data_IF_042171832919
#
_entry.id   IF_042171832919
#
_cell.length_a   1.000
_cell.length_b   1.000
_cell.length_c   1.000
_cell.angle_alpha   90.00
_cell.angle_beta   90.00
_cell.angle_gamma   90.00
#
_symmetry.space_group_name_H-M   'P 1'
#
loop_
_entity.id
_entity.type
_entity.pdbx_description
1 polymer ?
#
# COMPACT_ATOMS: atom_id res chain seq x y z
N UNK A 1 -5.04 -21.95 14.42
CA UNK A 1 -5.00 -21.28 13.49
C UNK A 1 -4.71 -20.44 12.93
N UNK A 2 -3.75 -19.21 14.37
CA UNK A 2 -2.73 -18.41 13.52
C UNK A 2 -1.66 -18.73 13.03
N UNK A 3 -0.75 -19.68 13.32
CA UNK A 3 0.14 -19.80 12.45
C UNK A 3 0.31 -20.23 11.17
N UNK A 4 -0.65 -21.00 10.95
CA UNK A 4 -0.68 -21.31 9.27
C UNK A 4 -0.96 -20.37 8.67
N UNK A 5 -1.78 -19.10 8.98
CA UNK A 5 -2.16 -17.80 8.37
C UNK A 5 -0.52 -17.36 7.78
N UNK A 6 0.16 -17.57 8.78
CA UNK A 6 1.32 -16.18 8.31
C UNK A 6 2.32 -17.51 7.08
N UNK A 7 2.18 -18.88 7.59
CA UNK A 7 2.93 -19.46 6.93
C UNK A 7 2.31 -19.68 5.39
N UNK A 8 1.63 -19.18 5.14
CA UNK A 8 0.65 -19.11 4.24
C UNK A 8 0.76 -18.05 3.60
N UNK A 9 1.08 -17.02 4.02
CA UNK A 9 1.19 -15.42 3.51
C UNK A 9 2.62 -15.63 3.25
N UNK A 10 3.29 -16.26 3.90
CA UNK A 10 4.90 -16.09 3.48
C UNK A 10 5.18 -16.95 1.95
N UNK A 11 4.47 -18.14 2.30
CA UNK A 11 4.46 -18.87 0.82
C UNK A 11 3.95 -17.70 -0.37
N UNK A 12 2.85 -17.20 -0.21
CA UNK A 12 2.25 -16.11 -1.41
C UNK A 12 3.18 -15.37 -1.85
N UNK A 13 3.50 -14.56 -1.21
CA UNK A 13 4.82 -13.55 -1.20
C UNK A 13 5.70 -13.58 -2.01
N UNK A 14 6.30 -15.19 -1.88
CA UNK A 14 7.32 -15.73 -2.03
C UNK A 14 6.96 -16.04 -3.56
N UNK A 15 5.91 -16.66 -3.76
CA UNK A 15 5.57 -17.22 -5.00
C UNK A 15 5.50 -15.64 -5.87
N UNK A 16 4.72 -14.94 -5.46
CA UNK A 16 4.83 -13.17 -6.34
C UNK A 16 5.69 -12.60 -6.78
N UNK A 17 7.07 -12.61 -5.47
CA UNK A 17 8.24 -12.41 -6.02
C UNK A 17 8.93 -13.18 -6.96
N UNK A 18 8.89 -13.99 -6.67
CA UNK A 18 9.51 -15.54 -7.89
C UNK A 18 8.48 -15.34 -9.17
N UNK A 19 7.49 -15.15 -9.02
CA UNK A 19 6.93 -15.27 -10.73
C UNK A 19 7.41 -13.86 -11.53
N UNK A 20 7.57 -12.59 -10.29
CA UNK A 20 7.39 -11.42 -11.02
C UNK A 20 9.43 -11.59 -11.50
N UNK A 21 10.24 -12.20 -11.23
CA UNK A 21 11.21 -12.49 -11.33
C UNK A 21 11.36 -13.24 -12.55
N UNK A 22 10.74 -14.36 -12.59
CA UNK A 22 10.52 -15.24 -13.31
C UNK A 22 10.54 -14.54 -14.80
N UNK A 23 9.42 -14.10 -15.08
CA UNK A 23 9.37 -13.33 -15.89
C UNK A 23 10.09 -12.55 -16.72
N UNK A 24 10.87 -11.63 -15.25
CA UNK A 24 11.93 -10.35 -15.87
C UNK A 24 13.14 -11.15 -16.06
N UNK A 25 13.12 -11.78 -15.96
CA UNK A 25 14.22 -12.84 -16.86
C UNK A 25 14.43 -13.27 -17.49
N UNK A 26 13.05 -14.25 -18.04
CA UNK A 26 12.77 -14.90 -18.99
C UNK A 26 12.67 -13.47 -20.43
N UNK A 27 12.16 -12.47 -20.51
CA UNK A 27 11.83 -11.77 -21.15
C UNK A 27 13.42 -11.11 -21.78
N UNK A 28 14.27 -10.47 -20.23
CA UNK A 28 15.29 -10.10 -20.52
C UNK A 28 16.47 -11.25 -21.25
N UNK A 29 16.31 -12.17 -20.77
CA UNK A 29 16.84 -13.29 -22.23
C UNK A 29 16.72 -13.23 -23.45
N UNK A 30 15.32 -13.33 -23.59
CA UNK A 30 14.94 -13.46 -25.13
C UNK A 30 15.29 -11.84 -25.57
N UNK A 31 15.32 -10.92 -25.20
CA UNK A 31 15.58 -9.43 -25.84
C UNK A 31 17.43 -9.73 -25.98
N UNK A 32 17.98 -10.32 -25.16
CA UNK A 32 19.71 -10.10 -25.31
C UNK A 32 19.74 -11.67 -26.24
N UNK A 33 19.30 -12.80 -26.59
CA UNK A 33 19.54 -13.58 -27.35
C UNK A 33 18.78 -12.96 -28.63
N UNK A 34 17.58 -12.51 -28.92
CA UNK A 34 17.41 -11.87 -30.01
C UNK A 34 18.25 -11.26 -30.63
N UNK A 35 19.05 -10.26 -30.00
CA UNK A 35 20.11 -9.05 -30.61
C UNK A 35 21.76 -9.90 -30.91
N UNK A 36 22.24 -11.05 -29.91
CA UNK A 36 22.72 -11.78 -30.42
C UNK A 36 22.62 -12.10 -31.56
N UNK A 37 21.76 -13.07 -31.89
CA UNK A 37 21.42 -13.72 -33.43
C UNK A 37 21.45 -12.82 -34.20
N UNK A 38 20.88 -11.86 -34.29
CA UNK A 38 20.97 -10.58 -35.20
C UNK A 38 22.28 -10.33 -35.68
N UNK A 39 23.19 -10.12 -34.32
CA UNK A 39 24.37 -9.51 -34.77
C UNK A 39 25.18 -10.52 -35.17
N UNK A 40 24.92 -12.10 -34.78
CA UNK A 40 25.55 -13.25 -35.72
C UNK A 40 25.39 -13.02 -37.28
N UNK A 41 24.42 -13.02 -37.21
CA UNK A 41 23.57 -12.93 -38.60
C UNK A 41 24.32 -12.21 -39.78
N UNK A 42 24.39 -11.07 -39.53
CA UNK A 42 24.95 -9.63 -39.59
C UNK A 42 26.32 -10.05 -40.06
N UNK A 43 26.98 -10.35 -39.54
CA UNK A 43 28.40 -11.07 -39.37
C UNK A 43 28.35 -12.13 -40.67
N UNK A 44 27.59 -13.24 -40.34
CA UNK A 44 27.62 -14.37 -41.60
C UNK A 44 27.16 -13.63 -42.70
N UNK A 45 26.44 -12.66 -43.24
CA UNK A 45 25.90 -11.97 -43.91
C UNK A 45 27.04 -11.12 -45.06
N UNK A 46 27.44 -10.54 -44.00
CA UNK A 46 28.95 -9.92 -44.25
C UNK A 46 29.62 -10.64 -45.07
N UNK A 47 30.40 -11.65 -44.33
CA UNK A 47 31.28 -12.86 -44.61
C UNK A 47 31.09 -13.96 -45.73
N UNK A 48 29.60 -14.06 -45.94
CA UNK A 48 28.99 -14.61 -46.66
C UNK A 48 29.97 -15.41 -47.81
N UNK A 49 30.20 -13.94 -48.68
CA UNK A 49 30.57 -13.95 -49.80
C UNK A 49 32.31 -14.62 -50.20
N UNK A 50 32.89 -14.38 -49.03
CA UNK A 50 34.09 -15.28 -48.59
C UNK A 50 33.72 -16.67 -48.18
N UNK A 51 32.68 -17.22 -48.05
CA UNK A 51 32.56 -18.57 -47.65
C UNK A 51 32.39 -19.22 -48.81
N UNK A 52 33.24 -20.42 -48.81
CA UNK A 52 33.11 -21.27 -49.69
C UNK A 52 31.90 -22.32 -50.39
N UNK A 53 30.94 -22.01 -50.12
CA UNK A 53 29.83 -22.42 -50.55
C UNK A 53 29.02 -23.30 -51.53
N UNK A 54 28.99 -24.53 -51.41
CA UNK A 54 28.07 -25.39 -52.93
C UNK A 54 27.30 -24.46 -53.59
N UNK A 55 27.13 -24.48 -54.76
CA UNK A 55 26.31 -23.81 -55.77
C UNK A 55 25.96 -24.58 -56.89
N UNK A 56 24.96 -25.07 -56.71
CA UNK A 56 24.25 -25.81 -58.18
C UNK A 56 24.28 -25.04 -59.42
N UNK A 57 24.25 -23.73 -59.69
CA UNK A 57 24.46 -23.19 -60.98
C UNK A 57 25.83 -23.01 -61.38
N UNK A 58 26.89 -22.99 -60.69
CA UNK A 58 28.13 -22.76 -61.22
C UNK A 58 28.82 -24.21 -60.38
N UNK A 59 27.80 -25.61 -60.73
CA UNK A 59 28.34 -26.66 -60.44
C UNK A 59 29.54 -26.75 -59.41
N UNK A 60 29.46 -26.01 -58.24
CA UNK A 60 31.08 -25.93 -57.20
C UNK A 60 30.33 -26.74 -55.98
N UNK A 61 31.18 -27.69 -55.83
CA UNK A 61 30.88 -28.31 -54.39
C UNK A 61 31.30 -27.59 -53.44
N UNK A 62 31.70 -26.56 -53.25
CA UNK A 62 32.30 -26.12 -52.07
C UNK A 62 33.40 -26.87 -51.09
N UNK A 63 33.72 -26.13 -50.61
CA UNK A 63 34.92 -26.19 -49.40
C UNK A 63 34.17 -26.75 -47.53
N UNK A 64 33.76 -28.04 -47.45
CA UNK A 64 33.12 -28.17 -46.32
C UNK A 64 34.37 -28.25 -45.14
N UNK A 65 35.66 -28.38 -45.33
CA UNK A 65 36.46 -28.20 -44.49
C UNK A 65 36.48 -26.48 -43.97
N UNK A 66 36.79 -25.43 -45.05
CA UNK A 66 36.93 -24.31 -44.86
C UNK A 66 35.51 -23.51 -43.65
N UNK A 67 34.26 -24.00 -44.39
CA UNK A 67 33.27 -23.39 -43.46
C UNK A 67 33.19 -23.98 -42.33
N UNK A 68 33.70 -25.40 -42.10
CA UNK A 68 33.99 -25.77 -40.70
C UNK A 68 34.39 -25.15 -39.70
N UNK A 69 35.72 -24.62 -40.27
CA UNK A 69 36.84 -23.83 -39.53
C UNK A 69 36.34 -22.68 -39.12
N UNK A 70 35.89 -22.23 -40.16
CA UNK A 70 34.63 -20.42 -39.93
C UNK A 70 34.00 -21.00 -39.18
N UNK A 71 33.13 -22.18 -39.12
CA UNK A 71 32.14 -21.72 -37.57
C UNK A 71 32.68 -22.15 -36.68
N UNK A 72 33.81 -23.39 -36.26
CA UNK A 72 34.66 -22.95 -35.13
C UNK A 72 35.13 -22.01 -34.76
N UNK A 73 35.74 -21.02 -35.85
CA UNK A 73 36.35 -19.40 -35.51
C UNK A 73 35.34 -18.48 -35.22
N UNK A 74 34.18 -18.52 -35.74
CA UNK A 74 33.23 -18.00 -35.20
C UNK A 74 32.69 -18.26 -33.79
N UNK A 75 32.20 -19.25 -33.50
CA UNK A 75 31.74 -19.61 -32.18
C UNK A 75 32.82 -19.49 -31.14
N UNK A 76 34.04 -19.54 -31.50
CA UNK A 76 35.21 -18.94 -30.67
C UNK A 76 35.20 -17.62 -30.27
N UNK A 77 34.46 -16.32 -30.84
CA UNK A 77 34.45 -15.19 -31.15
C UNK A 77 33.44 -14.71 -30.64
N UNK A 78 32.36 -15.37 -30.88
CA UNK A 78 30.82 -15.29 -29.92
C UNK A 78 31.27 -15.19 -28.80
N UNK A 79 32.33 -16.73 -28.08
CA UNK A 79 32.23 -16.74 -26.77
C UNK A 79 30.96 -16.77 -25.54
N UNK A 80 29.90 -17.24 -26.32
CA UNK A 80 29.09 -17.03 -25.68
C UNK A 80 28.47 -18.82 -25.42
N UNK A 81 27.87 -19.30 -24.17
CA UNK A 81 27.36 -20.39 -23.74
C UNK A 81 26.44 -20.51 -23.83
N UNK A 82 25.44 -19.43 -24.45
CA UNK A 82 24.73 -19.57 -24.83
C UNK A 82 23.96 -19.68 -26.26
N UNK A 83 24.65 -19.34 -27.22
CA UNK A 83 24.60 -19.10 -28.71
C UNK A 83 25.33 -20.14 -29.38
N UNK A 84 25.22 -21.15 -29.88
CA UNK A 84 25.90 -21.42 -30.81
C UNK A 84 25.58 -21.96 -32.64
N UNK A 85 26.62 -21.14 -33.39
CA UNK A 85 26.35 -21.74 -34.81
C UNK A 85 26.74 -23.06 -35.18
N UNK A 86 25.58 -23.90 -35.52
CA UNK A 86 25.85 -24.99 -35.56
C UNK A 86 26.24 -25.50 -37.05
N UNK A 87 25.45 -25.46 -38.37
CA UNK A 87 25.65 -25.33 -39.37
C UNK A 87 25.41 -24.02 -40.40
N UNK A 88 25.80 -24.29 -41.51
CA UNK A 88 25.73 -22.99 -42.60
C UNK A 88 25.20 -23.81 -43.71
N UNK A 89 24.31 -23.62 -44.13
CA UNK A 89 23.77 -24.65 -45.57
C UNK A 89 23.28 -23.75 -46.28
N UNK A 90 23.39 -24.39 -48.25
CA UNK A 90 22.70 -23.41 -49.03
C UNK A 90 21.50 -24.46 -48.85
N UNK A 91 20.11 -23.69 -49.73
CA UNK A 91 19.05 -24.49 -49.74
C UNK A 91 18.45 -25.78 -50.40
N UNK A 92 19.73 -26.08 -50.81
CA UNK A 92 19.52 -27.43 -51.93
C UNK A 92 20.22 -28.38 -51.35
N UNK A 93 21.14 -28.11 -50.59
CA UNK A 93 21.87 -29.14 -49.62
C UNK A 93 20.87 -29.42 -48.09
N UNK A 94 20.52 -28.34 -48.09
CA UNK A 94 19.68 -28.77 -46.74
C UNK A 94 18.68 -29.72 -45.88
N UNK A 95 18.86 -30.35 -45.17
CA UNK A 95 17.78 -31.52 -44.83
C UNK A 95 17.08 -30.93 -43.56
N UNK A 96 16.18 -30.95 -43.64
CA UNK A 96 15.14 -30.14 -42.66
C UNK A 96 14.90 -31.04 -41.38
N UNK A 97 16.13 -31.92 -40.98
CA UNK A 97 16.30 -32.89 -39.67
C UNK A 97 16.84 -31.45 -38.77
N UNK A 98 16.35 -30.69 -38.22
CA UNK A 98 16.51 -30.14 -36.41
C UNK A 98 17.17 -31.46 -35.75
N UNK A 99 18.28 -31.61 -35.35
CA UNK A 99 18.36 -32.82 -34.39
C UNK A 99 18.00 -32.67 -33.22
N UNK A 100 18.23 -31.54 -32.95
CA UNK A 100 17.55 -31.39 -31.34
C UNK A 100 16.41 -30.26 -31.10
N UNK A 101 15.69 -30.06 -29.71
CA UNK A 101 14.52 -29.41 -29.68
C UNK A 101 15.12 -28.09 -29.70
N UNK A 102 16.29 -27.86 -29.44
CA UNK A 102 16.73 -26.22 -29.35
C UNK A 102 17.38 -25.85 -29.94
N UNK A 103 17.53 -26.48 -31.43
CA UNK A 103 17.82 -25.96 -32.75
C UNK A 103 16.95 -25.50 -33.41
N UNK A 104 17.56 -24.22 -33.96
CA UNK A 104 16.62 -22.91 -35.08
C UNK A 104 17.01 -22.83 -36.21
N UNK A 105 16.17 -22.00 -36.99
CA UNK A 105 16.97 -22.05 -38.54
C UNK A 105 16.32 -20.74 -38.79
N UNK A 106 17.40 -19.69 -39.40
CA UNK A 106 17.42 -18.28 -39.93
C UNK A 106 17.63 -18.36 -41.30
N UNK A 107 17.25 -17.51 -42.55
CA UNK A 107 17.22 -17.43 -43.62
C UNK A 107 18.08 -16.78 -44.17
N UNK A 108 18.75 -16.75 -44.93
CA UNK A 108 19.54 -15.61 -45.60
C UNK A 108 19.35 -15.45 -47.02
N UNK A 109 19.01 -14.31 -47.57
CA UNK A 109 19.29 -14.10 -48.86
C UNK A 109 20.32 -13.32 -49.26
N UNK A 110 21.18 -14.35 -50.29
CA UNK A 110 22.01 -14.13 -50.92
C UNK A 110 21.78 -13.80 -52.30
N UNK A 111 23.03 -13.33 -53.37
CA UNK A 111 23.36 -12.98 -54.83
C UNK A 111 22.70 -14.72 -56.07
N UNK A 112 23.63 -15.53 -54.55
CA UNK A 112 23.94 -16.62 -54.90
C UNK A 112 22.68 -17.53 -54.88
N UNK A 113 22.01 -17.02 -53.85
CA UNK A 113 20.45 -17.98 -53.74
C UNK A 113 20.31 -17.53 -52.09
N UNK A 114 19.54 -18.59 -51.47
CA UNK A 114 19.17 -18.72 -50.21
C UNK A 114 20.14 -19.64 -49.14
N UNK A 115 20.45 -19.46 -48.38
CA UNK A 115 21.19 -19.99 -46.91
C UNK A 115 20.99 -20.14 -45.78
N UNK A 116 20.74 -20.99 -45.22
CA UNK A 116 20.27 -20.91 -43.87
C UNK A 116 21.62 -21.63 -42.98
N UNK A 117 21.43 -20.67 -42.06
CA UNK A 117 21.97 -20.83 -40.70
C UNK A 117 20.85 -21.78 -39.61
N UNK A 118 21.90 -22.59 -38.67
CA UNK A 118 21.25 -23.72 -38.08
C UNK A 118 21.64 -22.91 -36.43
N UNK A 119 21.19 -22.72 -36.04
CA UNK A 119 21.57 -22.04 -34.21
C UNK A 119 21.15 -23.13 -33.76
N UNK A 120 21.82 -23.12 -32.29
CA UNK A 120 21.13 -23.55 -31.01
C UNK A 120 21.49 -22.87 -29.97
N UNK A 121 20.66 -23.17 -29.01
CA UNK A 121 20.25 -22.26 -27.99
C UNK A 121 20.18 -23.10 -26.66
N UNK A 122 21.57 -23.06 -26.19
CA UNK A 122 22.03 -23.50 -24.54
C UNK A 122 21.51 -22.91 -23.44
N UNK A 123 20.66 -23.36 -22.79
CA UNK A 123 20.32 -21.89 -21.55
C UNK A 123 19.59 -22.73 -20.33
N UNK A 124 20.63 -22.61 -19.85
CA UNK A 124 20.44 -23.81 -18.25
C UNK A 124 19.48 -22.18 -17.27
N UNK A 125 18.00 -22.12 -17.54
CA UNK A 125 17.60 -21.01 -16.63
C UNK A 125 17.95 -21.08 -15.04
N UNK A 126 18.00 -22.41 -14.32
CA UNK A 126 18.77 -22.71 -13.05
C UNK A 126 20.35 -22.73 -13.16
N UNK A 127 20.87 -21.42 -12.95
CA UNK A 127 22.44 -21.44 -12.89
C UNK A 127 22.50 -20.76 -11.14
N UNK A 128 23.49 -20.62 -10.69
CA UNK A 128 23.75 -20.63 -9.01
C UNK A 128 23.70 -19.11 -8.83
N UNK A 129 23.54 -18.24 -9.65
CA UNK A 129 23.28 -16.70 -9.49
C UNK A 129 21.80 -16.82 -9.31
N UNK A 130 20.99 -17.12 -10.22
CA UNK A 130 19.12 -17.36 -10.27
C UNK A 130 18.78 -18.25 -8.86
N UNK A 131 19.57 -19.41 -8.70
CA UNK A 131 19.23 -20.16 -7.31
C UNK A 131 19.25 -19.18 -5.78
N UNK A 132 20.35 -18.61 -5.84
CA UNK A 132 20.78 -17.33 -5.05
C UNK A 132 19.74 -16.08 -4.41
N UNK A 133 19.65 -16.18 -6.08
CA UNK A 133 18.27 -14.82 -6.39
C UNK A 133 17.40 -15.13 -5.18
N UNK A 134 17.02 -16.45 -5.83
CA UNK A 134 15.45 -17.28 -4.89
C UNK A 134 15.76 -17.58 -3.95
N UNK A 135 16.92 -17.39 -3.31
CA UNK A 135 16.83 -17.74 -1.77
C UNK A 135 17.06 -16.47 -0.95
N UNK A 136 17.50 -15.25 -1.88
CA UNK A 136 17.34 -13.96 -1.16
C UNK A 136 15.95 -13.63 -1.16
N UNK A 137 15.33 -13.84 -2.31
CA UNK A 137 13.64 -13.41 -2.19
C UNK A 137 12.84 -14.13 -1.34
N UNK A 138 12.84 -15.33 -0.89
CA UNK A 138 12.40 -16.05 0.29
C UNK A 138 12.79 -15.37 1.57
N UNK A 139 14.04 -15.03 1.99
CA UNK A 139 14.75 -14.45 3.41
C UNK A 139 13.89 -13.54 3.12
N UNK A 140 13.33 -12.29 2.05
CA UNK A 140 12.84 -10.81 1.75
C UNK A 140 11.46 -11.20 2.27
N UNK A 141 10.92 -12.52 1.91
CA UNK A 141 9.41 -12.65 2.17
C UNK A 141 8.92 -13.04 3.56
N UNK A 142 10.39 -13.92 4.49
CA UNK A 142 10.25 -13.96 5.87
C UNK A 142 10.06 -12.72 6.38
N UNK A 143 11.13 -11.89 5.93
CA UNK A 143 11.19 -10.47 6.98
C UNK A 143 10.14 -9.89 6.47
N UNK A 144 9.05 -9.71 5.75
CA UNK A 144 8.14 -8.90 4.92
C UNK A 144 6.46 -9.06 6.13
N UNK A 145 7.02 -10.38 5.88
CA UNK A 145 5.63 -11.46 6.76
C UNK A 145 5.97 -11.37 8.69
N UNK A 146 7.62 -11.14 8.57
CA UNK A 146 7.56 -10.85 10.18
C UNK A 146 7.40 -9.42 10.54
N UNK A 147 7.77 -8.43 9.22
CA UNK A 147 7.06 -6.37 9.66
C UNK A 147 5.64 -6.65 9.59
N UNK A 148 4.96 -7.43 8.83
CA UNK A 148 3.47 -7.44 9.02
C UNK A 148 3.31 -7.91 10.14
N UNK A 149 3.55 -8.95 10.71
CA UNK A 149 3.04 -9.98 11.66
C UNK A 149 3.57 -8.95 12.87
N UNK A 150 4.66 -8.12 12.86
CA UNK A 150 4.84 -7.17 14.12
C UNK A 150 3.95 -5.53 13.88
N UNK A 151 3.55 -5.46 12.94
CA UNK A 151 2.93 -4.48 12.61
C UNK A 151 1.22 -4.81 13.20
N UNK A 152 1.15 -6.07 12.99
CA UNK A 152 -0.21 -6.25 13.58
C UNK A 152 -0.43 -6.76 14.88
N UNK A 153 0.92 -7.56 15.53
CA UNK A 153 0.86 -7.31 16.91
C UNK A 153 0.38 -6.37 17.92
N UNK A 154 1.76 -5.08 16.92
CA UNK A 154 1.33 -4.02 17.92
C UNK A 154 0.18 -2.96 17.46
N UNK A 155 -0.67 -3.54 16.49
CA UNK A 155 -1.85 -2.78 16.78
C UNK A 155 -2.79 -3.93 17.40
N UNK A 156 -2.60 -4.43 17.79
CA UNK A 156 -3.19 -5.75 18.14
C UNK A 156 -2.98 -5.78 19.62
N UNK A 157 -2.10 -5.17 20.44
CA UNK A 157 -0.90 -5.03 21.38
C UNK A 157 -2.08 -3.76 21.41
N UNK A 158 -1.96 -2.55 20.91
CA UNK A 158 -3.05 -1.48 20.92
C UNK A 158 -4.23 -2.07 21.39
N UNK A 159 -5.22 -2.87 20.44
CA UNK A 159 -6.72 -3.49 20.76
C UNK A 159 -6.37 -4.85 21.85
N UNK A 160 -5.02 -5.32 22.32
CA UNK A 160 -5.13 -6.00 23.41
C UNK A 160 -4.83 -5.56 24.98
N UNK A 161 -4.15 -4.32 25.50
CA UNK A 161 -4.41 -3.40 26.04
C UNK A 161 -6.05 -2.72 26.14
N UNK A 162 -6.55 -2.45 24.94
CA UNK A 162 -7.81 -2.29 25.12
C UNK A 162 -9.18 -3.78 25.07
N UNK A 163 -8.20 -4.72 24.83
CA UNK A 163 -9.62 -5.60 24.93
C UNK A 163 -8.81 -6.73 26.17
N UNK A 164 -8.00 -6.74 27.06
CA UNK A 164 -7.48 -7.36 28.09
C UNK A 164 -8.61 -6.04 29.20
N UNK A 165 -8.69 -5.11 28.81
CA UNK A 165 -9.60 -4.59 29.63
C UNK A 165 -10.99 -4.05 29.67
N UNK A 166 -11.55 -5.50 28.30
CA UNK A 166 -12.75 -5.50 28.19
C UNK A 166 -13.11 -7.36 27.96
N UNK A 167 -12.52 -7.81 29.09
CA UNK A 167 -12.58 -9.24 29.66
C UNK A 167 -12.75 -9.71 30.90
N UNK A 168 -13.68 -8.78 31.37
CA UNK A 168 -14.31 -8.96 32.85
C UNK A 168 -15.75 -8.13 32.28
N UNK A 169 -16.85 -9.93 32.44
CA UNK A 169 -17.96 -9.71 32.00
C UNK A 169 -18.73 -8.89 33.69
N UNK A 170 -18.54 -7.51 33.91
CA UNK A 170 -19.54 -6.79 34.46
C UNK A 170 -19.39 -5.19 34.23
N UNK A 171 -20.77 -4.73 33.48
CA UNK A 171 -21.11 -3.67 32.62
C UNK A 171 -20.29 -2.32 33.03
N UNK A 172 -19.01 -2.19 32.15
CA UNK A 172 -18.27 -0.67 32.27
C UNK A 172 -19.43 0.20 31.51
N UNK A 173 -19.33 1.52 32.02
CA UNK A 173 -20.03 2.50 30.87
C UNK A 173 -19.13 3.18 29.77
N UNK A 174 -20.04 3.23 29.25
CA UNK A 174 -19.58 3.82 27.90
C UNK A 174 -18.66 5.41 28.39
N UNK A 175 -17.57 5.37 28.24
CA UNK A 175 -16.31 6.23 28.16
C UNK A 175 -16.52 7.09 26.67
N UNK A 176 -16.94 8.84 27.05
CA UNK A 176 -16.48 9.65 25.89
C UNK A 176 -15.10 10.39 25.59
N UNK A 177 -14.17 9.76 24.59
CA UNK A 177 -13.09 9.67 24.43
C UNK A 177 -12.99 11.32 24.05
N UNK A 178 -12.24 12.35 24.64
CA UNK A 178 -12.05 13.72 23.59
C UNK A 178 -10.35 14.07 23.78
N UNK A 179 -9.88 14.03 21.89
CA UNK A 179 -8.48 13.63 21.93
C UNK A 179 -8.29 14.94 21.58
N UNK A 180 -7.41 15.64 22.34
CA UNK A 180 -7.05 17.06 21.78
C UNK A 180 -5.93 17.29 20.62
N UNK A 181 -4.66 15.91 20.97
CA UNK A 181 -4.19 16.12 19.99
C UNK A 181 -4.46 15.70 18.61
N UNK A 182 -5.38 14.84 18.12
CA UNK A 182 -5.79 14.47 16.76
C UNK A 182 -7.18 15.52 16.47
N UNK A 183 -7.19 15.88 17.55
CA UNK A 183 -9.59 17.19 17.19
C UNK A 183 -10.32 16.02 17.30
N UNK A 184 -10.19 14.65 17.97
CA UNK A 184 -11.57 13.89 17.56
C UNK A 184 -12.18 13.85 18.73
N UNK A 185 -13.39 13.03 18.38
CA UNK A 185 -14.40 12.60 19.75
C UNK A 185 -14.09 10.90 18.91
N UNK A 186 -14.08 9.71 20.03
CA UNK A 186 -14.55 8.79 20.20
C UNK A 186 -15.36 8.15 21.40
N UNK A 187 -16.22 7.10 21.34
CA UNK A 187 -16.40 6.33 22.11
C UNK A 187 -15.54 5.17 22.72
N UNK A 188 -15.56 5.09 23.68
CA UNK A 188 -14.69 3.69 24.13
C UNK A 188 -15.45 1.99 23.54
N UNK A 189 -16.16 2.43 23.26
CA UNK A 189 -16.76 1.13 22.31
C UNK A 189 -16.72 1.65 20.82
N UNK A 190 -16.30 2.29 20.15
CA UNK A 190 -16.17 2.11 18.86
C UNK A 190 -15.06 3.06 18.35
N UNK A 191 -13.87 2.59 19.46
CA UNK A 191 -12.38 3.79 19.10
C UNK A 191 -11.77 4.01 17.75
N UNK A 192 -11.99 2.89 17.07
CA UNK A 192 -11.96 3.17 15.03
C UNK A 192 -12.97 4.10 14.75
N UNK A 193 -13.64 4.70 15.13
CA UNK A 193 -14.68 5.54 14.53
C UNK A 193 -14.62 6.92 14.97
N UNK A 194 -13.35 7.61 15.04
CA UNK A 194 -13.13 9.15 14.94
C UNK A 194 -13.78 10.65 14.06
N UNK A 195 -14.33 11.13 15.18
CA UNK A 195 -15.13 12.33 14.48
C UNK A 195 -14.57 13.30 14.48
N UNK A 196 -13.71 13.79 13.96
CA UNK A 196 -12.76 15.42 13.81
C UNK A 196 -13.85 16.41 14.19
N UNK A 197 -13.43 17.70 14.96
CA UNK A 197 -14.19 18.31 15.28
C UNK A 197 -13.47 19.41 14.82
N UNK A 198 -14.13 21.19 14.32
CA UNK A 198 -14.01 22.32 14.34
C UNK A 198 -13.12 22.84 15.42
N UNK A 199 -12.31 24.01 15.66
CA UNK A 199 -11.67 24.23 16.82
C UNK A 199 -12.55 25.17 17.67
N UNK A 200 -13.47 25.76 17.30
CA UNK A 200 -14.28 26.69 17.88
C UNK A 200 -15.28 25.24 18.82
N UNK A 201 -16.13 24.21 18.00
CA UNK A 201 -17.02 23.45 18.79
C UNK A 201 -16.04 22.53 20.07
N UNK A 202 -15.02 21.97 19.48
CA UNK A 202 -14.65 21.28 20.53
C UNK A 202 -13.78 21.86 21.56
N UNK A 203 -13.22 23.59 21.67
CA UNK A 203 -12.76 24.02 22.78
C UNK A 203 -14.42 23.81 23.22
N UNK A 204 -15.39 24.59 22.74
CA UNK A 204 -16.94 24.97 23.86
C UNK A 204 -17.20 23.75 24.44
N UNK A 205 -17.12 22.53 23.81
CA UNK A 205 -18.10 21.15 24.29
C UNK A 205 -17.01 20.96 25.30
N UNK A 206 -15.36 21.00 25.43
CA UNK A 206 -14.83 20.49 26.28
C UNK A 206 -14.84 21.70 27.72
N UNK A 207 -14.84 22.82 27.32
CA UNK A 207 -15.40 23.92 28.24
C UNK A 207 -16.74 23.82 29.02
N UNK A 208 -17.67 23.09 28.13
CA UNK A 208 -19.05 22.92 28.70
C UNK A 208 -18.95 21.68 29.45
N UNK A 209 -18.37 20.32 29.22
CA UNK A 209 -18.12 19.48 30.15
C UNK A 209 -17.42 19.60 31.47
N UNK A 210 -16.75 20.68 31.52
CA UNK A 210 -16.10 20.90 32.52
C UNK A 210 -16.74 21.63 33.81
N UNK A 211 -17.42 23.06 32.72
CA UNK A 211 -18.04 23.80 33.30
C UNK A 211 -19.53 22.73 34.26
N UNK A 212 -20.08 22.17 33.30
CA UNK A 212 -21.18 21.43 34.28
C UNK A 212 -21.15 20.52 34.95
N UNK A 213 -19.75 19.70 34.95
CA UNK A 213 -19.25 18.40 35.77
C UNK A 213 -18.69 19.18 37.04
N UNK A 214 -18.01 20.66 37.01
CA UNK A 214 -18.17 21.58 37.86
C UNK A 214 -19.62 22.19 38.94
N UNK A 215 -20.91 22.14 38.25
CA UNK A 215 -21.81 22.85 38.29
C UNK A 215 -22.98 22.39 37.85
N UNK A 216 -23.32 21.05 38.33
CA UNK A 216 -24.33 19.65 38.00
C UNK A 216 -25.59 21.12 37.86
N UNK A 217 -26.11 21.89 39.32
CA UNK A 217 -27.66 22.68 39.00
C UNK A 217 -27.55 23.97 37.92
N UNK A 218 -26.54 24.70 38.05
CA UNK A 218 -26.40 25.27 36.83
C UNK A 218 -27.51 25.13 35.32
N UNK A 219 -28.29 26.36 35.26
CA UNK A 219 -29.20 25.88 33.80
C UNK A 219 -28.62 27.45 32.74
N UNK A 220 -28.12 26.54 31.90
CA UNK A 220 -27.36 27.27 30.94
C UNK A 220 -28.40 27.67 29.95
N UNK A 221 -28.78 29.23 29.89
CA UNK A 221 -29.98 29.45 29.03
C UNK A 221 -29.44 29.91 27.64
N UNK A 222 -30.28 29.96 26.34
CA UNK A 222 -29.73 30.43 25.08
C UNK A 222 -30.16 32.09 24.67
N UNK A 223 -30.81 32.55 25.65
CA UNK A 223 -31.15 33.74 25.29
C UNK A 223 -30.55 34.50 26.58
N UNK A 224 -29.55 34.15 26.74
CA UNK A 224 -28.15 34.44 27.86
C UNK A 224 -27.14 34.60 26.91
N UNK A 225 -26.24 35.76 27.08
CA UNK A 225 -24.94 35.55 26.94
C UNK A 225 -23.90 34.15 27.73
N UNK A 226 -23.29 33.90 26.77
CA UNK A 226 -22.33 32.63 27.70
C UNK A 226 -21.78 32.91 29.00
N UNK A 227 -22.12 32.36 30.51
CA UNK A 227 -20.67 32.49 32.16
C UNK A 227 -19.62 32.77 31.27
N UNK A 228 -18.99 33.93 31.94
CA UNK A 228 -17.81 34.02 31.89
C UNK A 228 -16.80 32.96 32.09
N UNK A 229 -17.04 32.55 32.96
CA UNK A 229 -16.47 31.48 33.54
C UNK A 229 -15.96 30.28 32.82
N UNK A 230 -17.33 30.21 31.83
CA UNK A 230 -17.50 28.87 30.87
C UNK A 230 -16.39 29.66 29.00
N UNK A 231 -16.73 30.81 29.32
CA UNK A 231 -15.82 31.12 28.15
C UNK A 231 -14.23 31.06 28.61
N UNK A 232 -13.69 31.35 29.86
CA UNK A 232 -12.61 31.19 30.81
C UNK A 232 -12.09 29.61 29.97
N UNK A 233 -12.89 28.81 30.29
CA UNK A 233 -12.82 27.30 29.89
C UNK A 233 -12.34 27.24 28.62
N UNK A 234 -13.10 27.81 28.19
CA UNK A 234 -13.41 27.57 26.66
C UNK A 234 -12.07 28.23 25.80
N UNK A 235 -11.19 29.43 26.34
CA UNK A 235 -9.83 29.75 26.08
C UNK A 235 -8.74 29.41 26.46
N UNK A 236 -8.85 28.78 27.80
CA UNK A 236 -7.86 27.59 27.98
C UNK A 236 -7.88 26.68 26.91
N UNK A 237 -8.65 26.07 26.48
CA UNK A 237 -8.68 24.68 25.47
C UNK A 237 -8.11 25.35 24.47
N UNK A 238 -8.69 26.88 23.72
CA UNK A 238 -8.02 27.43 22.56
C UNK A 238 -6.91 27.47 22.68
N UNK A 239 -5.93 27.69 23.88
CA UNK A 239 -4.77 28.13 23.73
C UNK A 239 -3.86 27.04 24.09
N UNK A 240 -4.43 25.71 24.46
CA UNK A 240 -4.04 24.39 24.62
C UNK A 240 -3.94 23.93 22.80
N UNK A 241 -4.68 23.96 21.88
CA UNK A 241 -4.58 24.17 20.76
C UNK A 241 -3.74 24.70 19.76
N UNK A 242 -3.72 25.74 20.46
CA UNK A 242 -2.26 26.87 19.55
C UNK A 242 -1.06 26.28 20.56
N UNK A 243 -0.89 25.71 21.82
CA UNK A 243 0.40 25.26 21.96
C UNK A 243 0.73 24.07 21.30
N UNK A 244 0.20 22.70 21.04
CA UNK A 244 0.20 21.72 20.18
C UNK A 244 0.06 22.35 18.36
N UNK A 245 0.02 23.22 18.05
CA UNK A 245 0.07 23.44 16.44
C UNK A 245 -0.92 23.21 15.54
N UNK A 246 -2.42 23.58 16.42
CA UNK A 246 -3.32 23.10 15.78
C UNK A 246 -4.18 24.38 15.35
N UNK A 247 -3.66 25.36 15.76
CA UNK A 247 -4.22 26.54 15.09
C UNK A 247 -3.48 27.79 15.33
N UNK A 248 -3.17 29.00 14.56
CA UNK A 248 -2.25 30.42 14.90
C UNK A 248 -3.73 31.06 14.25
N UNK A 249 -4.22 31.01 14.29
CA UNK A 249 -5.63 32.00 13.78
C UNK A 249 -5.92 33.03 15.17
N UNK A 250 -6.98 33.83 15.07
CA UNK A 250 -7.88 34.95 16.32
C UNK A 250 -8.71 34.25 17.18
N UNK A 251 -8.40 34.10 18.15
CA UNK A 251 -9.28 33.88 19.62
C UNK A 251 -10.67 33.66 18.74
N UNK A 252 -11.96 32.53 19.08
CA UNK A 252 -12.96 32.80 18.77
C UNK A 252 -13.93 33.22 19.18
N UNK A 253 -14.87 34.10 19.38
CA UNK A 253 -16.02 34.35 19.51
C UNK A 253 -16.67 33.11 19.94
N UNK A 254 -16.93 32.60 21.42
CA UNK A 254 -18.26 31.86 21.23
C UNK A 254 -19.45 32.45 22.20
N UNK A 255 -19.77 33.80 22.22
CA UNK A 255 -21.00 34.27 22.48
C UNK A 255 -21.62 34.15 20.47
N UNK A 256 -20.82 34.81 19.42
CA UNK A 256 -21.58 34.28 18.67
C UNK A 256 -21.52 33.16 17.63
N UNK A 257 -23.13 32.69 17.12
CA UNK A 257 -23.27 31.77 16.82
C UNK A 257 -23.14 30.62 17.02
N UNK A 258 -23.45 30.74 19.06
CA UNK A 258 -23.65 29.25 20.13
C UNK A 258 -24.52 28.27 19.43
N UNK A 259 -25.39 28.27 18.86
CA UNK A 259 -26.45 27.70 17.97
C UNK A 259 -26.13 26.85 16.86
N UNK A 260 -24.99 27.40 16.21
CA UNK A 260 -24.85 26.61 15.45
C UNK A 260 -23.30 25.75 15.58
N UNK A 261 -22.65 26.16 17.08
CA UNK A 261 -21.70 25.85 17.77
C UNK A 261 -22.42 24.57 18.49
N UNK A 262 -23.35 24.60 18.91
CA UNK A 262 -24.08 23.29 19.59
C UNK A 262 -24.68 22.67 18.89
N UNK A 263 -24.88 22.93 17.69
CA UNK A 263 -25.08 22.03 16.50
C UNK A 263 -24.62 21.31 15.49
N UNK A 264 -23.05 21.37 15.36
CA UNK A 264 -22.03 21.07 15.23
C UNK A 264 -21.32 20.02 16.59
N UNK A 265 -21.84 20.50 17.10
CA UNK A 265 -21.58 18.84 18.63
C UNK A 265 -22.30 18.15 18.60
N UNK A 266 -23.49 18.19 18.29
CA UNK A 266 -24.64 17.20 18.09
C UNK A 266 -24.32 16.44 17.27
N UNK A 267 -24.30 17.15 16.13
CA UNK A 267 -24.07 16.17 14.63
C UNK A 267 -22.93 15.25 15.08
N UNK A 268 -21.84 16.13 15.47
CA UNK A 268 -19.99 15.00 15.46
C UNK A 268 -20.47 14.01 16.72
N UNK A 269 -21.61 14.36 18.21
CA UNK A 269 -21.74 13.33 18.86
C UNK A 269 -22.85 12.35 18.33
N UNK A 270 -23.27 12.73 17.72
CA UNK A 270 -24.78 11.70 16.89
C UNK A 270 -24.06 10.86 15.71
N UNK A 271 -23.20 11.15 15.60
CA UNK A 271 -22.51 9.89 14.65
C UNK A 271 -21.54 9.38 15.55
N UNK A 272 -21.01 9.42 16.39
CA UNK A 272 -20.30 9.19 17.76
C UNK A 272 -20.83 8.24 18.03
N UNK A 273 -22.06 8.30 18.70
CA UNK A 273 -22.61 7.52 19.79
C UNK A 273 -24.02 7.19 19.05
N UNK A 274 -24.18 6.49 17.63
CA UNK A 274 -24.71 6.17 16.74
C UNK A 274 -25.39 4.98 16.94
N UNK A 275 -24.28 4.17 17.98
CA UNK A 275 -23.92 2.37 18.38
C UNK A 275 -24.36 2.46 20.13
N UNK A 276 -24.93 3.25 20.49
CA UNK A 276 -25.39 3.63 21.49
C UNK A 276 -26.12 4.65 21.78
N UNK A 277 -27.07 5.14 21.44
CA UNK A 277 -28.32 5.93 21.26
C UNK A 277 -28.96 5.81 22.25
N UNK A 278 -28.98 4.92 23.93
CA UNK A 278 -29.27 5.18 24.61
C UNK A 278 -28.70 6.05 25.80
N UNK A 279 -27.49 6.28 25.83
CA UNK A 279 -26.64 7.13 26.38
C UNK A 279 -26.41 8.47 25.89
N UNK A 280 -27.17 8.74 24.99
CA UNK A 280 -26.85 10.27 23.84
C UNK A 280 -26.90 11.31 25.33
N UNK A 281 -28.05 10.68 26.37
CA UNK A 281 -28.47 11.77 26.87
C UNK A 281 -27.81 12.13 28.24
N UNK A 282 -26.62 11.61 28.29
CA UNK A 282 -25.61 12.12 29.28
C UNK A 282 -24.09 13.04 28.76
N UNK A 283 -24.17 12.97 27.18
CA UNK A 283 -23.36 13.41 26.68
C UNK A 283 -23.71 14.48 25.73
N UNK A 284 -25.23 14.70 25.69
CA UNK A 284 -25.39 15.22 24.31
C UNK A 284 -26.29 17.10 25.06
N UNK A 285 -25.59 18.29 24.68
CA UNK A 285 -26.51 19.11 24.83
C UNK A 285 -28.00 19.09 24.25
N UNK A 286 -28.49 20.02 25.63
CA UNK A 286 -30.23 19.58 24.53
C UNK A 286 -30.55 20.85 23.36
N UNK A 287 -31.24 20.48 22.84
CA UNK A 287 -31.73 20.82 21.46
C UNK A 287 -33.38 21.63 22.53
N UNK A 288 -33.39 23.09 22.21
CA UNK A 288 -34.60 23.85 22.45
C UNK A 288 -35.49 23.46 21.14
N UNK A 289 -36.91 22.93 22.14
CA UNK A 289 -37.90 22.66 21.52
C UNK A 289 -38.70 23.74 21.37
N UNK A 290 -39.84 23.91 20.50
CA UNK A 290 -41.18 24.64 20.14
C UNK A 290 -40.81 26.06 19.25
N UNK A 291 -41.62 26.30 18.63
CA UNK A 291 -42.09 27.64 17.71
C UNK A 291 -40.89 28.61 17.70
N UNK A 292 -39.60 29.05 17.37
CA UNK A 292 -38.90 29.87 16.85
C UNK A 292 -37.67 29.29 17.78
N UNK A 293 -36.27 29.43 17.11
CA UNK A 293 -34.84 29.35 17.78
C UNK A 293 -34.80 30.46 19.59
N UNK A 294 -35.92 30.93 19.85
CA UNK A 294 -36.04 31.44 21.07
C UNK A 294 -37.01 31.56 22.34
N UNK A 295 -37.04 30.03 22.15
CA UNK A 295 -37.97 29.36 23.45
C UNK A 295 -37.06 29.50 24.42
N UNK A 296 -38.13 30.04 25.62
CA UNK A 296 -37.22 30.72 26.59
C UNK A 296 -36.77 29.78 28.03
N UNK A 297 -36.88 28.38 27.58
CA UNK A 297 -37.09 27.76 29.01
C UNK A 297 -36.24 26.47 28.72
N UNK A 298 -35.37 26.59 27.37
CA UNK A 298 -34.69 25.14 27.06
C UNK A 298 -33.25 25.84 27.75
N UNK A 299 -32.19 24.44 28.55
CA UNK A 299 -31.13 24.98 29.16
C UNK A 299 -30.03 23.95 27.78
N UNK A 300 -29.36 24.36 27.49
CA UNK A 300 -28.20 23.27 26.62
C UNK A 300 -27.21 22.91 27.63
N UNK A 301 -26.95 23.06 29.15
CA UNK A 301 -26.28 22.37 29.73
C UNK A 301 -26.10 20.95 30.15
N UNK A 302 -25.38 19.97 30.28
CA UNK A 302 -25.33 18.89 30.03
C UNK A 302 -25.37 18.53 31.50
N UNK A 303 -26.93 18.13 31.85
CA UNK A 303 -27.80 17.84 32.70
C UNK A 303 -26.80 16.66 33.80
N UNK A 304 -26.65 16.07 33.01
CA UNK A 304 -26.24 14.43 33.80
C UNK A 304 -24.70 14.28 33.27
N UNK A 305 -23.88 15.08 33.13
CA UNK A 305 -22.20 14.79 32.37
C UNK A 305 -21.54 14.33 33.62
N UNK A 306 -22.27 14.61 34.85
CA UNK A 306 -20.96 13.87 36.07
C UNK A 306 -21.49 12.14 36.41
N UNK A 307 -22.29 12.01 35.46
CA UNK A 307 -23.01 10.02 35.54
C UNK A 307 -22.38 9.59 34.28
N UNK A 308 -22.14 10.38 33.05
CA UNK A 308 -21.00 9.76 32.35
C UNK A 308 -18.93 10.00 32.58
N UNK A 309 -19.07 8.59 31.92
CA UNK A 309 -17.13 8.78 31.95
C UNK A 309 -16.77 9.52 30.53
N UNK A 310 -16.13 10.86 31.42
CA UNK A 310 -15.09 11.11 29.91
C UNK A 310 -14.10 11.60 30.05
N UNK A 311 -13.04 10.95 28.92
CA UNK A 311 -11.52 10.77 29.06
C UNK A 311 -10.79 12.33 27.91
N UNK A 312 -10.11 12.85 29.09
CA UNK A 312 -9.40 14.07 28.14
C UNK A 312 -8.16 13.87 27.78
N UNK A 313 -7.88 13.16 26.15
CA UNK A 313 -6.21 13.08 26.17
C UNK A 313 -5.47 14.49 25.57
N UNK A 314 -4.96 15.00 25.88
CA UNK A 314 -3.92 16.38 25.64
C UNK A 314 -4.14 17.55 26.41
N UNK A 315 -5.22 17.27 27.67
CA UNK A 315 -5.56 18.65 28.63
C UNK A 315 -4.05 19.15 29.05
#
# INVERSE_FOLDING_TARGET
MNRLIWIICTIFLFLFFSSVFYISTIQKQQQVNKLQIIQIEKQIALDLPLLDLSNELLKHSGNKAALLNYIQTLNTFINSTDIEVVAITPQHEFDASLKTSTEFIRELNSNNGVVFIVFSLRQPYFTGDVVAIYGMLFILSILLTYLIKLAYINKNDDKQVIHAESNTTESKPLTLIIDLKSKTLSSSVSLEHQVALANKPLCFYLALVEYCTNNPEIKLNHNKNVPEELIELANKYFYRLVELGHTVRKRPNFNNSLEKTLSEIRASLDDVLNDCPEQKGLYYPPKAFGEGSRSRMHSYGLANVGQGNIEIIGK
#
